data_IF_115894541761
#
_entry.id   IF_115894541761
#
_cell.length_a   1.000
_cell.length_b   1.000
_cell.length_c   1.000
_cell.angle_alpha   90.00
_cell.angle_beta   90.00
_cell.angle_gamma   90.00
#
_symmetry.space_group_name_H-M   'P 1'
#
loop_
_entity.id
_entity.type
_entity.pdbx_description
1 polymer ?
#
# COMPACT_ATOMS: atom_id res chain seq x y z
N UNK A 1 23.49 18.63 28.39
CA UNK A 1 22.19 18.02 27.73
C UNK A 1 21.39 19.68 26.99
N UNK A 2 21.17 19.53 25.50
CA UNK A 2 20.77 20.52 24.96
C UNK A 2 19.23 19.81 24.37
N UNK A 3 18.00 19.86 25.65
CA UNK A 3 17.01 19.22 24.74
C UNK A 3 16.34 19.77 23.25
N UNK A 4 15.74 19.12 22.58
CA UNK A 4 15.46 20.03 21.36
C UNK A 4 14.02 20.11 21.82
N UNK A 5 12.97 21.53 20.79
CA UNK A 5 11.87 21.92 21.10
C UNK A 5 10.62 20.65 20.76
N UNK A 6 10.02 20.85 21.24
CA UNK A 6 8.95 19.81 21.34
C UNK A 6 8.02 20.06 20.70
N UNK A 7 7.39 19.65 19.16
CA UNK A 7 6.71 20.07 18.28
C UNK A 7 5.33 19.47 18.97
N UNK A 8 4.03 19.81 19.07
CA UNK A 8 2.83 19.89 19.47
C UNK A 8 2.07 18.59 19.35
N UNK A 9 1.23 17.65 20.16
CA UNK A 9 0.74 16.05 19.55
C UNK A 9 0.03 16.73 18.21
N UNK A 10 -0.36 18.06 17.96
CA UNK A 10 -1.40 18.49 16.92
C UNK A 10 -0.63 18.02 15.68
N UNK A 11 0.94 19.00 15.38
CA UNK A 11 1.68 18.82 14.78
C UNK A 11 1.97 17.54 14.34
N UNK A 12 2.25 16.54 15.23
CA UNK A 12 2.95 14.77 14.93
C UNK A 12 1.75 14.25 14.19
N UNK A 13 0.45 14.18 14.64
CA UNK A 13 -0.68 13.76 14.24
C UNK A 13 -0.90 14.01 12.92
N UNK A 14 -1.18 15.76 12.27
CA UNK A 14 -0.92 15.86 11.18
C UNK A 14 -0.25 15.43 10.29
N UNK A 15 1.04 15.45 10.52
CA UNK A 15 2.33 14.91 9.97
C UNK A 15 2.34 13.56 9.10
N UNK A 16 1.86 12.51 10.46
CA UNK A 16 2.02 11.15 10.21
C UNK A 16 1.46 10.88 9.16
N UNK A 17 0.03 11.07 8.77
CA UNK A 17 -0.33 10.88 6.92
C UNK A 17 0.50 10.91 6.20
N UNK A 18 0.83 12.33 6.09
CA UNK A 18 1.38 13.21 5.11
C UNK A 18 2.57 11.94 5.11
N UNK A 19 3.58 11.99 5.70
CA UNK A 19 5.15 11.02 5.92
C UNK A 19 4.62 9.85 5.65
N UNK A 20 3.50 9.10 6.18
CA UNK A 20 3.34 7.53 5.52
C UNK A 20 1.97 7.30 5.28
N UNK A 21 1.97 7.57 3.49
CA UNK A 21 0.82 7.92 2.76
C UNK A 21 0.07 6.18 3.34
N UNK A 22 -0.75 6.23 2.07
CA UNK A 22 -1.80 5.21 1.63
C UNK A 22 -0.80 3.88 1.21
N UNK A 23 -0.58 2.70 1.46
CA UNK A 23 0.16 1.37 0.83
C UNK A 23 1.43 1.18 1.49
N UNK A 24 1.69 2.17 2.67
CA UNK A 24 2.57 1.92 3.33
C UNK A 24 2.62 0.96 4.48
N UNK A 25 3.49 0.02 4.54
CA UNK A 25 3.46 -1.20 5.14
C UNK A 25 2.92 -0.89 6.55
N UNK A 26 1.67 -1.58 7.22
CA UNK A 26 1.74 -1.15 8.87
C UNK A 26 1.21 -0.24 9.09
N UNK A 27 1.00 1.19 8.23
CA UNK A 27 0.16 2.41 8.11
C UNK A 27 -0.34 2.61 9.30
N UNK A 28 -1.81 1.59 9.66
CA UNK A 28 -2.61 1.92 11.03
C UNK A 28 -1.49 2.14 12.10
N UNK A 29 -0.14 1.08 12.31
CA UNK A 29 0.28 1.27 13.45
C UNK A 29 1.05 2.53 13.62
N UNK A 30 1.43 3.35 12.14
CA UNK A 30 2.14 4.70 12.01
C UNK A 30 1.52 5.71 12.08
N UNK A 31 0.33 5.83 12.33
CA UNK A 31 -0.72 7.00 11.92
C UNK A 31 -1.74 7.58 13.13
N UNK A 32 -2.01 6.48 13.73
CA UNK A 32 -2.45 6.40 15.14
C UNK A 32 -1.90 7.17 16.43
N UNK A 33 -3.04 7.74 16.56
CA UNK A 33 -2.84 8.64 17.67
C UNK A 33 -1.85 8.11 19.08
N UNK A 34 -1.50 6.36 19.26
CA UNK A 34 -0.81 6.05 19.63
C UNK A 34 0.79 6.32 18.92
N UNK A 35 0.52 6.33 18.13
CA UNK A 35 2.27 6.66 17.27
C UNK A 35 2.84 8.55 17.47
N UNK A 36 1.62 9.00 17.17
CA UNK A 36 2.02 10.46 17.71
C UNK A 36 2.12 10.52 19.20
N UNK A 37 1.27 10.12 20.25
CA UNK A 37 2.05 10.12 21.50
C UNK A 37 3.51 9.40 22.16
N UNK A 38 4.35 8.73 20.83
CA UNK A 38 5.06 7.64 21.15
C UNK A 38 6.36 8.72 20.53
N UNK A 39 6.01 9.35 19.27
CA UNK A 39 7.09 10.32 18.87
C UNK A 39 7.08 11.52 19.48
N UNK A 40 6.45 12.03 20.45
CA UNK A 40 6.13 13.32 21.17
C UNK A 40 6.82 12.92 22.67
N UNK A 41 6.65 11.82 22.87
CA UNK A 41 7.28 11.09 24.37
C UNK A 41 9.18 10.93 23.75
N UNK A 42 9.34 10.62 23.04
CA UNK A 42 10.67 10.67 22.14
C UNK A 42 11.28 11.84 22.06
N UNK A 43 10.43 13.18 21.53
CA UNK A 43 11.19 14.48 21.78
C UNK A 43 10.71 15.31 22.65
N UNK A 44 9.83 14.71 24.35
CA UNK A 44 10.19 15.14 24.98
C UNK A 44 11.25 14.73 26.17
N UNK A 45 11.68 13.36 26.24
CA UNK A 45 12.58 13.05 26.54
C UNK A 45 14.16 13.48 25.61
N UNK A 46 14.03 14.03 24.82
CA UNK A 46 15.02 14.46 23.89
C UNK A 46 15.99 13.16 23.45
N UNK A 47 15.10 12.10 23.21
CA UNK A 47 15.84 10.89 22.74
C UNK A 47 15.50 10.82 21.23
N UNK A 48 16.61 11.28 20.39
CA UNK A 48 17.28 12.01 19.25
C UNK A 48 18.26 11.23 19.23
N UNK A 49 18.43 10.27 18.00
CA UNK A 49 19.37 10.09 17.35
C UNK A 49 21.19 10.86 17.20
N UNK A 50 22.33 9.85 17.89
CA UNK A 50 22.96 11.10 18.57
C UNK A 50 23.24 11.66 19.83
N UNK A 51 21.81 12.15 20.56
CA UNK A 51 22.01 12.47 22.14
C UNK A 51 22.00 10.66 22.81
N UNK A 52 22.44 11.12 24.44
CA UNK A 52 22.45 10.15 25.37
C UNK A 52 21.26 9.27 25.80
N UNK A 53 19.76 9.82 25.24
CA UNK A 53 18.72 10.57 25.71
C UNK A 53 17.92 9.24 24.88
N UNK A 54 17.34 8.01 25.60
CA UNK A 54 16.52 6.75 25.08
C UNK A 54 15.06 7.20 25.96
N UNK A 55 14.18 5.96 25.61
CA UNK A 55 13.56 6.03 26.09
C UNK A 55 12.31 4.41 25.80
N UNK A 56 11.81 4.03 26.62
CA UNK A 56 10.92 2.55 26.63
C UNK A 56 9.81 2.68 26.86
N UNK A 57 8.91 1.53 26.41
CA UNK A 57 7.48 1.87 26.15
C UNK A 57 6.81 2.69 27.53
N UNK A 58 7.10 2.13 28.19
CA UNK A 58 6.86 2.43 29.74
C UNK A 58 6.47 3.73 29.74
N UNK A 59 7.56 4.54 29.16
CA UNK A 59 7.57 6.30 29.72
C UNK A 59 6.09 6.91 28.63
N UNK A 60 5.64 6.34 27.30
CA UNK A 60 4.36 6.60 26.62
C UNK A 60 3.63 5.96 27.57
N UNK A 61 3.27 4.79 27.83
CA UNK A 61 1.97 4.68 28.57
C UNK A 61 1.71 5.55 30.01
N UNK A 62 2.83 5.44 30.67
CA UNK A 62 2.49 6.60 31.86
C UNK A 62 2.34 7.94 31.68
N UNK A 63 3.18 8.45 30.67
CA UNK A 63 3.00 10.26 30.69
C UNK A 63 1.40 10.20 31.01
N UNK A 64 1.20 11.81 31.50
CA UNK A 64 -0.40 12.39 31.02
C UNK A 64 -0.31 13.26 30.80
N UNK A 65 -1.63 14.12 30.52
CA UNK A 65 -1.73 15.58 30.04
C UNK A 65 -0.97 16.70 30.72
N UNK A 66 -1.16 16.48 31.85
CA UNK A 66 -0.47 17.51 32.74
C UNK A 66 0.67 17.57 32.54
N UNK A 67 1.44 16.48 32.51
CA UNK A 67 3.10 16.02 32.06
C UNK A 67 3.07 16.77 30.73
N UNK A 68 2.32 16.27 29.79
CA UNK A 68 2.98 16.72 28.51
C UNK A 68 3.12 18.18 27.83
N UNK A 69 2.05 19.23 28.42
CA UNK A 69 1.90 20.67 28.75
C UNK A 69 3.47 21.37 29.75
N UNK A 70 4.17 20.66 29.91
CA UNK A 70 5.39 20.99 30.66
C UNK A 70 6.35 21.19 29.99
N UNK A 71 6.64 21.87 28.56
CA UNK A 71 7.54 21.47 27.32
C UNK A 71 8.60 22.41 28.44
N UNK A 72 8.87 22.99 29.36
CA UNK A 72 10.55 23.96 29.53
C UNK A 72 11.29 22.86 30.03
N UNK A 73 12.74 23.15 29.85
CA UNK A 73 13.80 22.42 30.00
C UNK A 73 13.73 21.46 31.03
N UNK A 74 13.63 21.92 32.57
CA UNK A 74 14.16 21.91 33.90
C UNK A 74 12.84 20.53 34.12
N UNK A 75 11.35 20.60 33.67
CA UNK A 75 10.08 20.00 33.64
C UNK A 75 10.46 18.97 33.15
N UNK A 76 11.03 18.76 31.74
CA UNK A 76 11.69 17.73 31.47
C UNK A 76 12.62 16.57 31.39
N UNK A 77 13.66 17.47 31.95
CA UNK A 77 14.99 16.88 32.81
C UNK A 77 14.23 16.21 34.22
N UNK A 78 13.48 16.75 34.98
CA UNK A 78 12.76 16.55 36.07
C UNK A 78 12.00 14.88 36.20
N UNK A 79 11.43 15.28 34.54
CA UNK A 79 10.47 13.71 34.17
C UNK A 79 11.14 12.51 33.48
N UNK A 80 11.91 12.83 32.68
CA UNK A 80 12.75 11.70 32.62
C UNK A 80 13.66 10.92 33.95
N UNK A 81 14.18 12.31 34.68
CA UNK A 81 14.83 11.60 35.65
C UNK A 81 14.24 10.85 36.80
N UNK A 82 12.42 11.25 36.76
CA UNK A 82 11.93 10.36 37.52
C UNK A 82 11.20 9.04 37.46
N UNK A 83 10.82 8.90 35.71
CA UNK A 83 10.37 8.02 34.83
C UNK A 83 11.80 7.19 35.02
N UNK A 84 12.65 7.22 35.01
CA UNK A 84 14.29 6.36 35.27
C UNK A 84 14.08 5.47 36.35
N UNK A 85 13.77 6.33 37.47
CA UNK A 85 13.89 5.91 39.27
C UNK A 85 13.33 4.28 39.39
N UNK A 86 13.54 3.63 40.22
CA UNK A 86 12.69 2.61 40.27
C UNK A 86 12.08 2.87 41.45
N UNK A 87 11.52 3.64 42.15
CA UNK A 87 11.24 4.42 42.93
C UNK A 87 9.55 5.17 42.38
N UNK A 88 9.62 5.02 41.19
CA UNK A 88 8.61 5.98 40.52
C UNK A 88 7.27 5.69 41.00
N UNK A 89 6.09 6.71 41.52
CA UNK A 89 4.88 6.55 41.51
C UNK A 89 4.09 6.24 40.19
N UNK A 90 3.45 5.42 39.94
CA UNK A 90 2.22 5.23 38.80
C UNK A 90 1.76 6.68 39.21
N UNK A 91 1.39 7.12 37.41
CA UNK A 91 0.82 8.33 37.54
C UNK A 91 -0.85 7.83 38.11
N UNK A 92 -1.28 9.32 38.17
CA UNK A 92 -3.19 8.76 38.11
C UNK A 92 -3.97 8.90 37.51
N UNK A 93 -3.46 9.13 36.16
CA UNK A 93 -3.96 9.36 35.33
C UNK A 93 -3.12 9.33 33.73
N UNK A 94 -3.01 8.33 33.59
CA UNK A 94 -1.81 7.67 32.32
C UNK A 94 -2.41 8.04 31.31
N UNK A 95 -2.09 8.25 30.30
CA UNK A 95 -2.20 8.39 28.72
C UNK A 95 -2.97 7.25 28.32
N UNK A 96 -2.35 5.68 28.85
CA UNK A 96 -2.58 4.26 28.43
C UNK A 96 -2.64 3.43 29.86
N UNK A 97 -3.48 2.57 29.93
CA UNK A 97 -3.63 1.20 30.50
C UNK A 97 -1.92 0.66 30.93
N UNK A 98 -1.27 -0.12 31.75
CA UNK A 98 -0.29 -0.78 32.00
C UNK A 98 -0.20 -2.08 30.74
N UNK A 99 -0.86 -2.23 30.17
CA UNK A 99 -1.14 -3.64 29.25
C UNK A 99 -0.79 -3.01 27.65
N UNK A 100 -0.99 -1.60 27.62
CA UNK A 100 -0.57 -1.01 26.51
C UNK A 100 0.92 -0.39 26.07
N UNK A 101 1.57 -1.37 26.84
CA UNK A 101 3.13 -1.24 26.65
C UNK A 101 3.35 -2.16 25.43
N UNK A 102 2.75 -3.42 25.54
CA UNK A 102 3.02 -4.00 24.00
C UNK A 102 2.32 -3.68 23.17
N UNK A 103 1.37 -2.91 22.72
CA UNK A 103 0.92 -2.34 21.16
C UNK A 103 2.12 -1.42 20.90
N UNK A 104 2.61 -0.56 22.30
CA UNK A 104 3.39 0.90 21.93
C UNK A 104 4.66 -0.08 21.63
N UNK A 105 5.24 -1.28 21.92
CA UNK A 105 6.33 -1.74 21.52
C UNK A 105 6.68 -2.38 20.60
N UNK A 106 5.48 -3.35 20.10
CA UNK A 106 5.33 -4.26 19.49
C UNK A 106 4.79 -4.09 18.25
N UNK A 107 3.36 -3.33 18.07
CA UNK A 107 3.01 -2.83 16.78
C UNK A 107 3.74 -1.64 16.18
N UNK A 108 3.42 -0.20 17.55
CA UNK A 108 4.14 0.92 17.34
C UNK A 108 5.68 1.21 16.83
N UNK A 109 6.46 0.63 17.67
CA UNK A 109 7.76 0.53 17.20
C UNK A 109 8.74 -0.56 16.36
N UNK A 110 8.63 -1.67 16.94
CA UNK A 110 8.66 -2.84 16.41
C UNK A 110 8.41 -3.12 15.11
N UNK A 111 6.96 -3.09 14.74
CA UNK A 111 6.49 -3.46 13.25
C UNK A 111 6.17 -2.07 12.39
N UNK A 112 5.68 -0.94 13.23
CA UNK A 112 6.05 0.04 12.53
C UNK A 112 7.16 0.96 12.34
N UNK A 113 7.59 1.31 13.34
CA UNK A 113 8.69 2.67 12.95
C UNK A 113 10.24 1.80 12.73
N UNK A 114 10.66 1.20 13.29
CA UNK A 114 11.59 0.57 13.42
C UNK A 114 12.27 -0.30 11.79
N UNK A 115 11.66 -0.66 11.05
CA UNK A 115 11.62 -0.96 9.78
C UNK A 115 11.73 0.11 8.92
N UNK A 116 11.16 1.02 8.65
CA UNK A 116 11.30 2.59 8.10
C UNK A 116 12.42 3.49 8.70
N UNK A 117 13.11 2.76 9.63
CA UNK A 117 13.99 3.86 10.00
C UNK A 117 13.84 4.86 10.77
N UNK A 118 12.39 4.92 11.31
CA UNK A 118 11.80 6.44 11.85
C UNK A 118 12.46 6.48 13.15
N UNK A 119 12.10 5.04 14.04
CA UNK A 119 13.07 4.88 15.20
C UNK A 119 14.51 3.86 15.22
N UNK A 120 15.72 4.52 15.88
CA UNK A 120 16.86 3.61 16.06
C UNK A 120 16.75 3.05 17.45
N UNK A 121 17.27 1.92 17.43
CA UNK A 121 17.68 1.27 18.46
C UNK A 121 18.72 1.01 18.98
N UNK A 122 19.07 1.40 20.75
CA UNK A 122 20.44 1.23 21.25
C UNK A 122 20.90 0.14 21.14
N UNK A 123 22.69 0.31 20.80
CA UNK A 123 23.50 -1.06 19.99
C UNK A 123 23.70 -2.02 21.72
N UNK A 124 23.48 -3.01 21.75
CA UNK A 124 24.30 -3.81 22.87
C UNK A 124 23.18 -3.88 24.35
N UNK A 125 22.12 -3.87 23.65
CA UNK A 125 20.84 -3.71 24.68
C UNK A 125 20.04 -4.99 24.35
N UNK A 126 19.99 -6.43 25.21
CA UNK A 126 19.22 -7.11 24.88
C UNK A 126 17.67 -6.82 24.76
N UNK A 127 17.02 -7.21 23.36
CA UNK A 127 15.57 -7.17 23.31
C UNK A 127 14.90 -7.55 24.52
N UNK A 128 14.81 -8.20 25.35
CA UNK A 128 14.58 -8.39 27.05
C UNK A 128 14.26 -7.02 28.13
N UNK A 129 15.75 -6.63 27.91
CA UNK A 129 15.92 -5.78 28.74
C UNK A 129 14.75 -4.29 29.02
N UNK A 130 14.31 -4.17 30.48
CA UNK A 130 13.97 -3.06 30.50
C UNK A 130 14.69 -1.76 30.82
N UNK A 131 15.72 -1.45 30.39
CA UNK A 131 16.19 -0.38 30.34
C UNK A 131 15.72 0.42 28.83
N UNK A 132 15.65 1.79 29.12
CA UNK A 132 15.84 2.55 27.85
C UNK A 132 16.45 2.03 26.62
N UNK A 133 15.26 2.51 25.34
CA UNK A 133 16.34 1.43 24.24
C UNK A 133 16.07 2.14 22.70
N UNK A 134 15.14 2.87 22.59
CA UNK A 134 14.45 3.99 21.41
C UNK A 134 14.84 5.42 21.75
N UNK A 135 14.82 6.11 20.36
CA UNK A 135 15.04 7.49 19.98
C UNK A 135 14.69 7.56 18.33
N UNK A 136 14.46 8.60 18.23
CA UNK A 136 13.98 8.75 16.66
C UNK A 136 15.19 8.65 16.20
N UNK A 137 15.24 8.57 14.47
CA UNK A 137 16.11 8.84 14.28
C UNK A 137 15.90 10.28 13.13
N UNK A 138 17.42 10.82 13.62
CA UNK A 138 17.56 12.19 13.20
C UNK A 138 17.07 12.59 12.29
N UNK A 139 16.90 12.65 11.16
CA UNK A 139 16.06 13.17 9.27
C UNK A 139 15.04 12.95 9.59
N UNK A 140 14.46 11.82 10.35
CA UNK A 140 12.73 11.58 10.58
C UNK A 140 12.43 12.71 11.69
N UNK A 141 13.26 13.15 13.11
CA UNK A 141 12.97 14.33 13.85
C UNK A 141 12.75 15.57 13.14
N UNK A 142 13.21 15.39 11.98
CA UNK A 142 13.87 16.99 11.18
C UNK A 142 12.36 17.21 10.51
N UNK A 143 11.41 16.14 10.48
CA UNK A 143 10.19 16.50 9.83
C UNK A 143 9.67 17.29 10.32
N UNK A 144 9.53 17.00 11.73
CA UNK A 144 8.56 17.78 12.56
C UNK A 144 8.95 18.89 13.05
N UNK A 145 10.17 19.91 12.84
CA UNK A 145 10.58 21.31 13.18
C UNK A 145 9.17 22.46 12.74
N UNK A 146 9.17 22.76 13.59
CA UNK A 146 7.89 24.14 13.36
C UNK A 146 8.19 25.07 12.26
N UNK A 147 9.55 24.90 11.92
CA UNK A 147 9.70 26.33 10.87
C UNK A 147 9.98 25.63 9.65
N UNK A 148 9.40 24.08 9.40
CA UNK A 148 9.07 23.26 8.03
C UNK A 148 7.76 23.37 7.80
N UNK A 149 7.33 24.10 6.61
CA UNK A 149 6.30 24.34 6.14
C UNK A 149 6.19 24.17 4.48
N UNK A 150 4.87 24.45 3.91
CA UNK A 150 4.71 24.54 3.20
C UNK A 150 5.63 23.58 1.72
N UNK A 151 6.07 23.95 0.60
CA UNK A 151 7.71 23.09 -0.54
C UNK A 151 8.28 22.94 0.65
N UNK A 152 8.90 23.53 1.40
CA UNK A 152 9.97 23.26 1.85
C UNK A 152 9.71 21.54 2.54
N UNK A 153 8.04 21.71 3.60
CA UNK A 153 8.09 20.74 4.12
C UNK A 153 7.72 19.16 2.71
N UNK A 154 7.23 19.87 2.21
CA UNK A 154 6.64 18.44 0.77
C UNK A 154 7.81 17.89 0.30
N UNK A 155 9.23 18.91 0.12
CA UNK A 155 9.96 18.06 -0.24
C UNK A 155 10.86 17.40 0.74
N UNK A 156 10.83 17.29 2.07
CA UNK A 156 11.64 17.26 3.13
C UNK A 156 10.73 16.02 3.35
N UNK A 157 9.61 15.67 3.18
CA UNK A 157 8.86 14.16 3.27
C UNK A 157 9.22 13.47 2.14
N UNK A 158 9.13 13.96 1.14
CA UNK A 158 9.68 13.28 -0.38
C UNK A 158 10.93 12.93 -0.25
N UNK A 159 11.83 13.66 -0.03
CA UNK A 159 13.25 13.36 0.28
C UNK A 159 13.20 12.02 1.61
N UNK A 160 12.94 11.75 2.26
CA UNK A 160 13.21 10.76 3.52
C UNK A 160 12.16 9.71 3.02
N UNK A 161 11.38 9.88 2.33
CA UNK A 161 10.47 8.86 1.67
C UNK A 161 10.79 8.01 0.69
N UNK A 162 11.65 8.60 -0.38
CA UNK A 162 12.23 8.35 -1.32
C UNK A 162 13.20 7.14 -0.49
N UNK A 163 14.24 7.38 0.54
CA UNK A 163 14.93 6.78 0.93
C UNK A 163 14.86 6.01 1.68
N UNK A 164 13.67 5.62 2.69
CA UNK A 164 13.04 5.03 3.54
C UNK A 164 12.05 4.09 3.63
N UNK A 165 11.01 4.84 2.45
CA UNK A 165 9.92 3.69 2.31
C UNK A 165 10.29 2.80 0.67
N UNK A 166 9.16 1.98 0.91
CA UNK A 166 9.38 0.67 -0.54
C UNK A 166 9.18 1.36 -1.68
N UNK A 167 9.86 0.44 -2.74
CA UNK A 167 9.33 0.88 -4.16
C UNK A 167 7.56 1.55 -4.69
N UNK A 168 7.29 0.36 -3.81
CA UNK A 168 6.05 0.16 -4.18
C UNK A 168 4.77 1.07 -3.49
N UNK A 169 5.37 1.47 -1.85
CA UNK A 169 4.72 2.80 -1.58
C UNK A 169 4.99 3.87 -2.59
N UNK A 170 6.27 4.11 -2.63
CA UNK A 170 6.84 5.39 -3.51
C UNK A 170 5.89 5.59 -4.57
N UNK A 171 5.73 4.37 -5.64
CA UNK A 171 5.33 4.47 -6.94
C UNK A 171 4.10 4.81 -6.77
N UNK A 172 2.88 3.82 -5.78
CA UNK A 172 1.45 4.34 -5.45
C UNK A 172 1.81 5.98 -4.87
N UNK A 173 2.39 6.82 -4.23
CA UNK A 173 2.53 7.81 -4.09
C UNK A 173 2.07 8.82 -5.79
N UNK A 174 3.13 8.38 -6.13
CA UNK A 174 3.27 9.25 -7.85
C UNK A 174 2.05 9.00 -8.08
N UNK A 175 1.49 7.69 -8.25
CA UNK A 175 0.04 7.21 -9.14
C UNK A 175 -1.00 8.63 -8.38
N UNK A 176 -0.76 8.69 -7.05
CA UNK A 176 -2.20 9.54 -6.26
C UNK A 176 -1.69 10.46 -6.42
N UNK A 177 -0.86 11.29 -6.64
CA UNK A 177 -0.17 12.86 -6.58
C UNK A 177 -0.35 13.04 -8.71
N UNK A 178 -0.28 12.15 -9.35
CA UNK A 178 0.28 12.31 -10.67
C UNK A 178 -1.86 12.43 -11.25
N UNK A 179 -1.98 11.70 -10.51
CA UNK A 179 -3.93 11.29 -10.84
C UNK A 179 -5.15 11.23 -9.58
N UNK A 180 -4.35 12.14 -8.57
CA UNK A 180 -5.22 11.59 -7.20
C UNK A 180 -5.64 12.97 -7.19
N UNK A 181 -5.21 14.26 -7.46
CA UNK A 181 -5.97 15.31 -7.05
C UNK A 181 -7.17 15.49 -7.69
N UNK A 182 -7.84 16.15 -6.87
CA UNK A 182 -9.52 16.42 -6.99
C UNK A 182 -9.71 17.20 -8.44
N UNK A 183 -8.96 18.15 -8.52
CA UNK A 183 -8.60 18.94 -9.04
C UNK A 183 -8.62 18.54 -11.04
N UNK A 184 -8.13 17.11 -11.13
CA UNK A 184 -7.85 16.32 -12.88
C UNK A 184 -8.54 16.34 -13.34
N UNK A 185 -9.59 16.78 -14.15
CA UNK A 185 -10.40 16.78 -15.50
C UNK A 185 -10.59 15.23 -15.49
N UNK A 186 -9.48 14.57 -15.94
CA UNK A 186 -9.54 13.02 -16.41
C UNK A 186 -8.07 11.98 -15.65
N UNK A 187 -8.47 10.91 -16.49
CA UNK A 187 -7.07 9.94 -16.51
C UNK A 187 -6.89 9.61 -17.93
N UNK A 188 -6.00 10.26 -18.39
CA UNK A 188 -5.41 9.60 -20.10
C UNK A 188 -4.56 8.23 -19.49
N UNK A 189 -5.59 7.41 -20.44
CA UNK A 189 -4.60 6.07 -21.18
C UNK A 189 -4.12 6.08 -22.45
N UNK A 190 -3.02 5.74 -22.66
CA UNK A 190 -1.94 4.99 -23.66
C UNK A 190 -2.98 3.98 -24.20
N UNK A 191 -3.47 3.51 -24.96
CA UNK A 191 -3.38 2.51 -25.94
C UNK A 191 -2.35 1.62 -26.26
N UNK A 192 -1.80 0.38 -26.61
CA UNK A 192 -0.91 -0.44 -27.34
C UNK A 192 -0.64 -0.18 -28.65
N UNK A 193 -2.04 0.34 -29.33
CA UNK A 193 -1.99 1.04 -30.95
C UNK A 193 -2.15 2.81 -31.05
N UNK A 194 -1.31 3.23 -29.71
CA UNK A 194 -1.03 4.45 -29.55
C UNK A 194 -2.10 5.25 -29.14
N UNK A 195 -3.73 4.84 -29.43
CA UNK A 195 -4.77 5.76 -29.05
C UNK A 195 -4.81 6.29 -27.89
N UNK A 196 -5.09 7.46 -27.43
CA UNK A 196 -5.33 7.87 -25.90
C UNK A 196 -6.91 8.20 -25.71
N UNK A 197 -7.06 8.14 -24.93
CA UNK A 197 -8.71 7.64 -24.27
C UNK A 197 -8.84 7.84 -22.86
N UNK A 198 -9.55 9.14 -22.30
CA UNK A 198 -10.29 9.63 -21.05
C UNK A 198 -10.85 8.82 -20.12
N UNK A 199 -10.56 8.51 -18.96
CA UNK A 199 -11.35 8.34 -17.52
C UNK A 199 -11.91 8.90 -16.87
N UNK A 200 -12.87 8.81 -16.05
CA UNK A 200 -13.38 9.95 -15.01
C UNK A 200 -12.32 10.05 -13.69
N UNK A 201 -11.87 10.32 -13.26
CA UNK A 201 -11.12 10.65 -11.60
C UNK A 201 -11.49 9.44 -10.97
N UNK A 202 -10.29 8.71 -10.71
CA UNK A 202 -10.92 7.59 -9.48
C UNK A 202 -10.09 6.65 -9.26
N UNK A 203 -9.89 5.39 -8.42
CA UNK A 203 -9.00 4.28 -8.26
C UNK A 203 -9.07 3.35 -9.06
N UNK A 204 -10.25 3.48 -9.90
CA UNK A 204 -10.50 2.01 -10.65
C UNK A 204 -9.51 2.89 -11.84
N UNK A 205 -10.06 3.65 -12.46
CA UNK A 205 -9.10 4.92 -13.97
C UNK A 205 -7.89 4.15 -13.53
N UNK A 206 -7.00 4.48 -12.33
CA UNK A 206 -5.92 4.35 -12.16
C UNK A 206 -5.24 2.68 -12.46
N UNK A 207 -6.16 2.07 -11.81
CA UNK A 207 -5.89 0.75 -11.96
C UNK A 207 -5.97 0.10 -13.69
N UNK A 208 -7.08 0.18 -14.57
CA UNK A 208 -7.50 0.41 -15.56
C UNK A 208 -6.14 0.99 -16.44
N UNK A 209 -5.95 1.83 -15.90
CA UNK A 209 -4.73 2.94 -16.27
C UNK A 209 -3.46 1.70 -16.56
N UNK A 210 -2.93 0.86 -15.34
CA UNK A 210 -2.22 0.57 -15.13
C UNK A 210 -1.67 -1.43 -15.44
N UNK A 211 -3.45 -1.39 -15.88
CA UNK A 211 -3.14 -2.68 -16.43
C UNK A 211 -2.90 -2.58 -17.95
N UNK A 212 -3.48 -1.29 -18.61
CA UNK A 212 -3.11 -1.46 -20.25
C UNK A 212 -1.79 -0.94 -20.28
N UNK A 213 -0.97 0.26 -19.14
CA UNK A 213 0.26 0.60 -19.83
C UNK A 213 1.10 0.07 -19.37
N UNK A 214 1.16 -1.27 -17.85
CA UNK A 214 2.24 -1.97 -17.11
C UNK A 214 2.18 -3.38 -17.09
N UNK A 215 0.83 -3.83 -16.74
CA UNK A 215 0.72 -5.11 -17.06
C UNK A 215 1.01 -5.72 -18.58
N UNK A 216 -0.11 -5.20 -19.68
CA UNK A 216 -0.70 -5.82 -20.91
C UNK A 216 1.33 -5.65 -21.54
N UNK A 217 1.90 -4.51 -21.30
CA UNK A 217 3.45 -5.02 -21.92
C UNK A 217 4.25 -5.59 -21.29
N UNK A 218 4.07 -5.87 -19.91
CA UNK A 218 5.14 -7.17 -19.31
C UNK A 218 4.44 -8.73 -19.81
N UNK A 219 3.42 -8.97 -19.52
CA UNK A 219 2.84 -10.26 -19.53
C UNK A 219 2.04 -10.86 -20.88
N UNK A 220 1.99 -9.80 -22.01
CA UNK A 220 1.65 -10.97 -23.10
C UNK A 220 2.58 -9.34 -24.51
N UNK A 221 2.49 -10.45 -25.44
CA UNK A 221 3.27 -10.75 -26.25
C UNK A 221 2.72 -9.32 -27.29
N UNK A 222 1.94 -9.33 -28.00
CA UNK A 222 1.25 -8.41 -28.90
C UNK A 222 -0.54 -7.59 -28.37
N UNK A 223 -0.57 -7.40 -27.29
CA UNK A 223 -1.85 -6.35 -26.61
C UNK A 223 -2.75 -5.92 -27.34
N UNK A 224 -4.01 -6.42 -26.96
CA UNK A 224 -4.74 -4.92 -28.32
C UNK A 224 -5.99 -4.90 -26.90
N UNK A 225 -6.32 -3.64 -27.07
CA UNK A 225 -7.75 -3.45 -26.09
C UNK A 225 -8.82 -3.50 -26.61
N UNK A 226 -9.56 -4.78 -26.27
CA UNK A 226 -10.54 -4.84 -27.00
C UNK A 226 -12.01 -4.44 -26.31
N UNK A 227 -12.03 -4.18 -25.12
CA UNK A 227 -13.08 -3.62 -24.28
C UNK A 227 -12.38 -2.92 -23.33
N UNK A 228 -13.28 -1.45 -23.19
CA UNK A 228 -12.60 -0.66 -22.28
C UNK A 228 -14.30 -0.07 -21.29
N UNK A 229 -14.73 -0.74 -19.61
CA UNK A 229 -16.06 0.02 -19.12
C UNK A 229 -15.54 0.61 -18.08
N UNK A 230 -15.95 1.71 -17.69
CA UNK A 230 -15.48 2.44 -16.11
C UNK A 230 -16.71 1.83 -15.75
N UNK A 231 -17.02 2.91 -14.32
CA UNK A 231 -17.95 1.95 -13.33
C UNK A 231 -19.33 2.71 -13.81
N UNK A 232 -20.62 1.85 -13.77
CA UNK A 232 -21.80 2.46 -14.36
C UNK A 232 -21.90 1.72 -15.66
N UNK A 233 -21.52 0.86 -16.20
CA UNK A 233 -21.04 0.56 -17.64
C UNK A 233 -21.19 1.27 -18.67
N UNK A 234 -20.59 2.53 -18.20
CA UNK A 234 -20.08 3.59 -19.75
C UNK A 234 -19.07 2.79 -20.70
N UNK A 235 -19.04 2.44 -21.59
CA UNK A 235 -18.25 1.79 -22.70
C UNK A 235 -17.60 3.09 -23.13
N UNK A 236 -16.13 3.30 -22.97
CA UNK A 236 -15.15 3.92 -22.82
C UNK A 236 -13.86 3.46 -24.10
N UNK A 237 -14.09 2.31 -24.74
CA UNK A 237 -13.43 1.35 -25.90
C UNK A 237 -14.26 0.80 -26.08
N UNK A 238 -14.10 0.07 -27.46
CA UNK A 238 -14.95 -1.36 -27.68
C UNK A 238 -14.29 -1.36 -29.60
N UNK A 239 -13.20 -2.21 -29.80
CA UNK A 239 -12.48 -2.23 -31.01
C UNK A 239 -13.56 -3.80 -31.85
N UNK A 240 -14.89 -2.76 -32.62
CA UNK A 240 -15.84 -3.75 -32.67
C UNK A 240 -15.25 -4.71 -34.65
N UNK A 241 -14.17 -4.12 -34.89
CA UNK A 241 -13.30 -4.60 -35.79
C UNK A 241 -12.72 -5.87 -35.24
N UNK A 242 -11.87 -6.12 -34.11
CA UNK A 242 -11.50 -6.84 -33.70
C UNK A 242 -12.63 -7.70 -33.20
N UNK A 243 -13.69 -7.60 -32.24
CA UNK A 243 -14.34 -8.59 -31.93
C UNK A 243 -15.24 -9.29 -32.93
N UNK A 244 -15.97 -8.31 -34.02
CA UNK A 244 -16.06 -10.01 -35.05
C UNK A 244 -15.04 -10.16 -35.67
N UNK A 245 -13.55 -9.95 -35.69
CA UNK A 245 -12.91 -11.06 -36.39
C UNK A 245 -12.63 -12.34 -35.56
N UNK A 246 -12.76 -11.90 -34.31
CA UNK A 246 -12.56 -12.71 -32.97
C UNK A 246 -14.49 -13.95 -32.90
N UNK A 247 -15.26 -13.71 -33.61
CA UNK A 247 -16.40 -13.65 -33.01
C UNK A 247 -16.84 -13.92 -31.62
N UNK A 248 -16.59 -12.70 -31.36
CA UNK A 248 -17.17 -12.34 -29.95
C UNK A 248 -18.03 -11.09 -30.10
N UNK A 249 -19.10 -11.51 -29.96
CA UNK A 249 -20.08 -10.13 -29.89
C UNK A 249 -20.36 -9.64 -28.39
N UNK A 250 -20.00 -8.83 -28.30
CA UNK A 250 -19.77 -7.61 -27.12
C UNK A 250 -21.08 -6.93 -26.80
N UNK A 251 -22.75 -7.02 -26.14
CA UNK A 251 -23.59 -7.33 -25.98
C UNK A 251 -23.09 -5.89 -24.54
N UNK A 252 -23.42 -4.74 -24.46
CA UNK A 252 -23.49 -3.95 -23.21
C UNK A 252 -24.12 -4.31 -22.73
N UNK A 253 -25.28 -4.65 -22.58
CA UNK A 253 -26.35 -5.16 -21.69
C UNK A 253 -26.42 -6.44 -21.53
N UNK A 254 -24.80 -7.36 -21.65
CA UNK A 254 -24.54 -8.18 -20.93
C UNK A 254 -23.05 -7.80 -19.42
N UNK A 255 -23.46 -8.65 -18.62
CA UNK A 255 -22.50 -8.26 -17.35
C UNK A 255 -21.12 -8.74 -18.12
N UNK A 256 -20.34 -7.76 -18.99
CA UNK A 256 -19.19 -7.67 -19.05
C UNK A 256 -17.53 -7.35 -18.28
N UNK A 257 -16.50 -7.92 -18.70
CA UNK A 257 -15.37 -7.30 -16.84
C UNK A 257 -15.47 -6.50 -17.51
N UNK A 258 -14.48 -5.37 -16.87
CA UNK A 258 -14.03 -3.95 -16.74
C UNK A 258 -13.08 -4.01 -17.96
N UNK A 259 -12.31 -4.85 -18.19
CA UNK A 259 -11.54 -4.89 -19.24
C UNK A 259 -11.01 -6.27 -19.88
N UNK A 260 -11.52 -6.21 -21.38
CA UNK A 260 -11.03 -6.91 -22.31
C UNK A 260 -9.63 -6.91 -23.26
N UNK A 261 -8.55 -7.79 -22.40
CA UNK A 261 -6.99 -8.07 -23.67
C UNK A 261 -7.71 -9.02 -24.18
N UNK A 262 -6.79 -8.62 -25.77
CA UNK A 262 -6.43 -9.93 -26.63
C UNK A 262 -4.83 -9.77 -26.61
N UNK A 263 -4.01 -11.10 -26.38
CA UNK A 263 -3.23 -11.08 -27.26
C UNK A 263 -2.88 -12.06 -28.55
N UNK A 264 -2.35 -11.05 -29.19
CA UNK A 264 -2.17 -11.63 -31.01
C UNK A 264 -1.32 -12.60 -30.49
N UNK A 265 -0.22 -13.34 -29.73
CA UNK A 265 0.81 -13.93 -29.87
C UNK A 265 2.03 -13.25 -30.85
N UNK A 266 3.30 -14.39 -31.36
CA UNK A 266 3.99 -13.98 -32.19
C UNK A 266 3.51 -14.52 -33.59
N UNK A 267 3.29 -15.47 -33.59
CA UNK A 267 2.85 -16.28 -34.91
C UNK A 267 1.66 -15.77 -35.76
N UNK A 268 1.51 -16.02 -36.74
CA UNK A 268 0.49 -15.91 -37.82
C UNK A 268 -0.57 -16.49 -37.92
N UNK A 269 -0.01 -18.33 -37.52
CA UNK A 269 -1.38 -19.29 -37.07
C UNK A 269 -2.60 -19.28 -36.68
N UNK A 270 -2.71 -18.01 -35.65
CA UNK A 270 -3.78 -17.24 -34.25
C UNK A 270 -3.82 -18.60 -33.40
N UNK A 271 -3.17 -19.41 -33.60
CA UNK A 271 -2.75 -20.80 -32.63
C UNK A 271 -2.54 -20.29 -30.82
N UNK A 272 -1.83 -18.92 -30.77
CA UNK A 272 -1.67 -17.92 -29.89
C UNK A 272 -2.57 -16.97 -29.10
N UNK A 273 -3.43 -16.98 -29.68
CA UNK A 273 -4.29 -16.07 -29.62
C UNK A 273 -4.67 -16.46 -27.88
N UNK A 274 -4.72 -15.44 -26.76
CA UNK A 274 -4.97 -15.46 -25.45
C UNK A 274 -6.13 -14.29 -25.74
N UNK A 275 -7.55 -14.30 -24.99
CA UNK A 275 -8.15 -13.68 -24.38
C UNK A 275 -8.18 -13.30 -22.61
N UNK A 276 -7.73 -12.15 -22.10
CA UNK A 276 -7.44 -12.05 -20.94
C UNK A 276 -9.06 -11.12 -20.57
N UNK A 277 -9.88 -11.75 -19.53
CA UNK A 277 -10.63 -10.89 -18.97
C UNK A 277 -10.06 -10.45 -17.43
N UNK A 278 -10.70 -9.17 -17.67
CA UNK A 278 -9.91 -8.25 -16.29
C UNK A 278 -10.77 -7.74 -15.60
N UNK A 279 -10.90 -8.15 -13.81
CA UNK A 279 -11.69 -7.27 -12.99
C UNK A 279 -10.95 -6.10 -12.38
N UNK A 280 -11.26 -4.94 -11.78
CA UNK A 280 -10.66 -3.73 -11.67
C UNK A 280 -11.18 -3.34 -10.53
N UNK A 281 -10.46 -4.83 -8.86
CA UNK A 281 -10.82 -4.07 -7.68
C UNK A 281 -10.29 -2.88 -7.15
N UNK A 282 -11.13 -1.90 -7.29
CA UNK A 282 -11.19 -0.61 -6.28
C UNK A 282 -11.38 -0.57 -4.51
N UNK A 283 -12.70 -1.71 -4.75
CA UNK A 283 -13.61 -1.87 -3.68
C UNK A 283 -14.04 -3.19 -3.52
N UNK A 284 -14.64 -3.51 -4.18
CA UNK A 284 -14.74 -5.13 -4.39
C UNK A 284 -15.36 -5.52 -6.13
N UNK A 285 -16.00 -6.81 -5.62
CA UNK A 285 -15.65 -7.14 -7.38
C UNK A 285 -14.35 -8.11 -7.99
N UNK A 286 -14.23 -9.08 -7.02
CA UNK A 286 -13.00 -9.73 -7.92
C UNK A 286 -13.39 -11.10 -8.88
N UNK A 287 -12.64 -11.66 -9.69
CA UNK A 287 -13.10 -13.23 -10.40
C UNK A 287 -13.17 -13.94 -9.31
N UNK A 288 -14.32 -13.90 -8.73
CA UNK A 288 -14.55 -15.47 -8.09
C UNK A 288 -14.89 -16.51 -9.41
N UNK A 289 -15.31 -17.45 -8.58
CA UNK A 289 -16.02 -18.88 -9.22
C UNK A 289 -16.91 -18.81 -10.42
N UNK A 290 -17.61 -18.01 -9.97
CA UNK A 290 -19.19 -17.85 -10.27
C UNK A 290 -19.05 -16.77 -11.75
N UNK A 291 -18.47 -15.60 -11.32
CA UNK A 291 -17.28 -14.76 -12.19
C UNK A 291 -16.88 -15.46 -13.94
N UNK A 292 -15.81 -16.17 -12.85
CA UNK A 292 -15.14 -16.78 -14.14
C UNK A 292 -16.13 -17.67 -15.28
N UNK A 293 -16.95 -18.51 -13.93
CA UNK A 293 -17.75 -19.62 -15.00
C UNK A 293 -18.62 -18.63 -16.30
N UNK A 294 -19.18 -17.67 -15.74
CA UNK A 294 -20.05 -16.30 -16.64
C UNK A 294 -19.49 -16.40 -18.06
N UNK A 295 -18.24 -15.70 -17.59
CA UNK A 295 -16.98 -15.26 -18.60
C UNK A 295 -16.24 -16.50 -19.49
N UNK A 296 -16.49 -17.99 -18.79
CA UNK A 296 -15.86 -18.70 -19.36
C UNK A 296 -16.90 -19.39 -20.52
N UNK A 297 -18.28 -19.16 -20.29
CA UNK A 297 -19.41 -19.73 -20.86
C UNK A 297 -19.58 -18.13 -21.99
N UNK A 298 -19.13 -16.93 -22.06
CA UNK A 298 -19.28 -16.08 -22.70
C UNK A 298 -18.56 -16.21 -23.98
N UNK A 299 -16.93 -16.76 -23.78
CA UNK A 299 -16.20 -16.84 -24.28
C UNK A 299 -16.19 -18.07 -25.32
N UNK A 300 -16.39 -19.51 -24.87
CA UNK A 300 -17.43 -20.94 -25.31
C UNK A 300 -18.13 -20.22 -26.60
N UNK A 301 -18.87 -19.77 -26.21
CA UNK A 301 -20.70 -19.34 -27.03
C UNK A 301 -19.93 -18.69 -28.17
N UNK A 302 -19.14 -17.78 -27.94
CA UNK A 302 -18.12 -17.03 -28.90
C UNK A 302 -16.88 -17.97 -29.90
N UNK A 303 -16.95 -19.08 -29.65
CA UNK A 303 -15.93 -20.02 -30.19
C UNK A 303 -14.57 -20.48 -29.53
N UNK A 304 -14.22 -19.96 -28.51
CA UNK A 304 -12.76 -19.31 -27.95
C UNK A 304 -12.69 -21.06 -26.97
N UNK A 305 -11.63 -21.67 -26.96
CA UNK A 305 -11.48 -22.78 -26.33
C UNK A 305 -10.98 -22.03 -24.87
N UNK A 306 -11.46 -22.94 -23.69
CA UNK A 306 -11.52 -22.35 -22.55
C UNK A 306 -9.80 -22.59 -22.28
N UNK A 307 -8.87 -22.98 -22.72
CA UNK A 307 -7.24 -23.13 -22.86
C UNK A 307 -6.89 -21.74 -23.24
N UNK A 308 -6.65 -20.96 -24.39
CA UNK A 308 -6.94 -19.74 -24.36
C UNK A 308 -7.37 -18.36 -23.79
N UNK A 309 -7.97 -18.76 -22.63
CA UNK A 309 -8.77 -18.04 -21.77
C UNK A 309 -7.65 -17.78 -20.46
N UNK A 310 -7.53 -16.23 -20.12
CA UNK A 310 -6.74 -16.08 -19.00
C UNK A 310 -8.14 -15.01 -17.83
N UNK A 311 -7.46 -14.98 -16.54
CA UNK A 311 -8.89 -14.17 -15.63
C UNK A 311 -7.88 -13.47 -14.63
N UNK A 312 -7.75 -12.29 -15.26
CA UNK A 312 -7.28 -11.15 -14.25
C UNK A 312 -7.37 -10.48 -13.26
N UNK A 313 -7.65 -10.70 -11.78
CA UNK A 313 -8.20 -9.43 -11.16
C UNK A 313 -6.78 -8.50 -10.78
N UNK A 314 -7.17 -7.33 -10.81
CA UNK A 314 -6.08 -6.30 -10.86
C UNK A 314 -6.16 -5.03 -10.00
N UNK A 315 -5.66 -5.30 -8.68
CA UNK A 315 -5.39 -4.37 -7.54
C UNK A 315 -4.38 -3.25 -7.55
N UNK A 316 -4.81 -1.88 -7.09
CA UNK A 316 -3.92 -0.79 -6.78
C UNK A 316 -2.83 -1.52 -5.75
N UNK A 317 -2.92 -2.17 -4.76
CA UNK A 317 -1.68 -2.53 -3.83
C UNK A 317 -2.11 -3.85 -3.02
N UNK A 318 -0.96 -4.92 -2.66
CA UNK A 318 -1.35 -5.99 -2.16
C UNK A 318 -1.65 -6.38 -0.61
N UNK A 319 -1.05 -4.74 -0.16
CA UNK A 319 -1.81 -4.03 1.19
C UNK A 319 -2.84 -3.70 1.65
N UNK A 320 -3.83 -3.55 0.39
CA UNK A 320 -4.71 -2.75 0.01
C UNK A 320 -5.64 -3.67 1.01
N UNK A 321 -6.88 -2.56 1.78
CA UNK A 321 -8.20 -3.59 1.74
C UNK A 321 -9.00 -4.17 0.93
N UNK A 322 -9.26 -3.85 -0.50
CA UNK A 322 -9.56 -4.58 -1.41
C UNK A 322 -9.09 -5.72 -1.40
N UNK A 323 -7.95 -6.00 -1.61
CA UNK A 323 -7.46 -7.34 -1.50
C UNK A 323 -7.28 -7.92 -0.72
N UNK A 324 -7.11 -7.46 0.40
CA UNK A 324 -7.38 -8.55 1.85
C UNK A 324 -8.78 -8.66 1.82
N UNK A 325 -9.48 -8.70 2.04
CA UNK A 325 -11.24 -8.50 1.55
C UNK A 325 -11.28 -9.71 0.82
N UNK A 326 -10.55 -9.58 -0.81
CA UNK A 326 -11.42 -10.60 -1.86
C UNK A 326 -10.51 -11.74 -2.13
N UNK A 327 -9.20 -11.27 -1.42
CA UNK A 327 -8.65 -13.10 -1.36
C UNK A 327 -8.68 -14.61 -0.96
N UNK A 328 -9.82 -14.57 -0.40
CA UNK A 328 -10.76 -15.74 -0.13
C UNK A 328 -11.73 -15.94 -1.14
N UNK A 329 -11.73 -15.11 -1.69
CA UNK A 329 -12.90 -15.29 -3.67
C UNK A 329 -12.51 -15.12 -4.64
N UNK A 330 -11.27 -15.21 -4.47
CA UNK A 330 -10.80 -15.74 -5.82
C UNK A 330 -11.05 -16.40 -6.35
N UNK A 331 -11.08 -16.92 -7.58
CA UNK A 331 -11.10 -17.95 -8.31
C UNK A 331 -10.08 -18.97 -8.27
N UNK A 332 -10.15 -20.49 -8.47
CA UNK A 332 -8.49 -20.94 -9.05
C UNK A 332 -8.80 -20.92 -10.32
N UNK A 333 -7.57 -21.30 -10.76
CA UNK A 333 -7.41 -20.86 -12.13
C UNK A 333 -7.79 -19.45 -12.68
N UNK A 334 -6.75 -18.56 -11.82
CA UNK A 334 -7.09 -17.20 -12.08
C UNK A 334 -5.50 -16.43 -11.70
N UNK A 335 -5.46 -15.02 -12.26
CA UNK A 335 -4.37 -14.57 -11.72
C UNK A 335 -5.16 -13.09 -11.09
N UNK A 336 -3.89 -12.83 -9.87
CA UNK A 336 -3.99 -11.12 -9.46
C UNK A 336 -2.62 -10.71 -9.53
N UNK A 337 -3.10 -9.32 -9.95
CA UNK A 337 -2.10 -8.34 -9.98
C UNK A 337 -2.38 -7.39 -9.38
N UNK A 338 -1.18 -6.19 -8.93
CA UNK A 338 -0.89 -4.92 -8.38
C UNK A 338 -0.35 -4.08 -9.29
N UNK A 339 -0.54 -2.84 -9.34
CA UNK A 339 0.00 -1.59 -10.14
C UNK A 339 1.16 -1.04 -9.60
N UNK A 340 1.30 -1.38 -8.19
CA UNK A 340 2.55 -0.78 -7.33
C UNK A 340 3.77 -2.10 -7.10
N UNK A 341 3.57 -3.39 -7.48
CA UNK A 341 4.28 -3.99 -8.04
C UNK A 341 4.34 -5.10 -9.46
N UNK A 342 4.16 -4.19 -10.46
CA UNK A 342 4.18 -4.01 -11.89
C UNK A 342 4.73 -5.60 -12.41
N UNK A 343 5.84 -6.33 -12.02
CA UNK A 343 6.63 -7.16 -12.40
C UNK A 343 6.23 -8.73 -11.75
N UNK A 344 5.36 -8.57 -10.73
CA UNK A 344 4.95 -9.85 -10.08
C UNK A 344 3.36 -10.16 -9.99
N UNK A 345 2.75 -11.49 -10.45
CA UNK A 345 1.55 -12.01 -10.55
C UNK A 345 1.24 -13.33 -9.68
N UNK A 346 0.75 -13.34 -9.01
CA UNK A 346 -0.02 -14.19 -8.22
C UNK A 346 -0.95 -15.37 -9.05
N UNK A 347 -0.17 -16.68 -9.24
CA UNK A 347 -0.91 -17.55 -10.07
C UNK A 347 -1.76 -18.60 -9.09
N UNK A 348 -3.15 -18.53 -9.20
CA UNK A 348 -3.83 -19.23 -8.73
C UNK A 348 -4.20 -20.35 -9.55
N UNK A 349 -2.77 -21.34 -9.56
CA UNK A 349 -3.34 -22.91 -10.13
C UNK A 349 -4.50 -23.84 -9.60
N UNK A 350 -5.25 -24.15 -10.74
CA UNK A 350 -6.32 -25.35 -10.38
C UNK A 350 -5.80 -26.31 -10.67
N UNK A 351 -5.33 -27.15 -10.17
CA UNK A 351 -5.12 -28.79 -10.09
C UNK A 351 -5.90 -29.67 -10.05
N UNK A 352 -6.47 -30.66 -11.66
CA UNK A 352 -7.12 -31.82 -11.05
C UNK A 352 -7.00 -32.44 -10.09
N UNK A 353 -5.82 -32.74 -9.90
CA UNK A 353 -4.81 -33.98 -8.86
C UNK A 353 -4.01 -32.87 -7.84
N UNK A 354 -4.10 -33.58 -6.68
CA UNK A 354 -2.61 -32.58 -5.52
C UNK A 354 -1.46 -33.45 -6.09
N UNK A 355 -1.18 -31.82 -5.76
CA UNK A 355 0.80 -32.03 -6.90
C UNK A 355 1.24 -31.88 -5.49
N UNK A 356 2.39 -32.58 -5.34
CA UNK A 356 3.39 -32.17 -4.29
C UNK A 356 4.33 -30.88 -4.29
N UNK A 357 4.89 -30.57 -3.82
CA UNK A 357 5.60 -29.04 -3.68
C UNK A 357 6.95 -29.59 -3.98
N UNK A 358 7.38 -30.99 -3.91
CA UNK A 358 8.87 -31.00 -4.60
C UNK A 358 8.53 -31.23 -6.12
N UNK A 359 7.45 -31.43 -6.71
CA UNK A 359 7.60 -31.05 -8.41
C UNK A 359 7.16 -29.42 -8.98
N UNK A 360 6.85 -28.87 -7.55
CA UNK A 360 6.65 -27.43 -8.40
C UNK A 360 7.91 -26.59 -7.97
N UNK A 361 8.90 -27.46 -7.08
CA UNK A 361 10.21 -26.47 -7.06
C UNK A 361 11.43 -26.00 -8.07
N UNK A 362 10.88 -27.71 -8.80
CA UNK A 362 11.85 -27.83 -9.85
C UNK A 362 11.84 -27.22 -11.20
N UNK A 363 10.22 -26.29 -11.18
CA UNK A 363 10.11 -25.29 -11.98
C UNK A 363 11.12 -24.08 -12.33
N UNK A 364 12.07 -23.69 -11.47
CA UNK A 364 12.44 -22.31 -11.27
C UNK A 364 13.44 -22.77 -11.46
N UNK A 365 14.40 -23.92 -12.33
CA UNK A 365 15.71 -23.85 -13.03
C UNK A 365 15.61 -23.89 -14.49
#
# INVERSE_FOLDING_TARGET
MTFPEVPSLALIAERLPQIFPEGTEHRNYLIREMAAKTIYVMFYAGAIEGSDCWVRPSQVTDMTDEQALLTDTESRKAWVKMMLSNKKKKPGNPWYAANSREPVRDETIRTGLIPLQAVVVRQGIPTTSSKPTYALQKGFSELFSINLYGDDLDAAIENWQKRYLSKAAITRLKLMKDYGSEDSESVQIKFPDGAIRKLEPGPSSLISKAVIEEFAPRFLKKPKVLWLSESGNKVVAQDEALAKALGLQIDPSRTLPDIILVDLGDDSSGLEILVVFTEVVASDGPINRQRKEILTTLATEAGFDPEHLAFLTAFLDRSSQPFKKSISELAWGSYAWFSTEPDYIIDLREHDESVKLTSLSNRNK
#
